data_IF_723763421168
#
_entry.id   IF_723763421168
#
_cell.length_a   1.000
_cell.length_b   1.000
_cell.length_c   1.000
_cell.angle_alpha   90.00
_cell.angle_beta   90.00
_cell.angle_gamma   90.00
#
_symmetry.space_group_name_H-M   'P 1'
#
loop_
_entity.id
_entity.type
_entity.pdbx_description
1 polymer ?
#
# COMPACT_ATOMS: atom_id res chain seq x y z
N UNK A 1 4.01 3.30 10.03
CA UNK A 1 2.76 2.62 9.24
C UNK A 1 3.11 1.11 9.04
N UNK A 2 1.32 0.89 9.33
CA UNK A 2 1.78 -0.22 9.14
C UNK A 2 1.53 -0.95 7.85
N UNK A 3 2.47 -1.84 7.83
CA UNK A 3 2.81 -2.03 6.58
C UNK A 3 2.24 -4.00 6.14
N UNK A 4 1.69 -4.36 4.70
CA UNK A 4 0.54 -5.73 5.09
C UNK A 4 2.62 -6.44 4.70
N UNK A 5 2.13 -7.39 5.84
CA UNK A 5 3.58 -8.41 5.74
C UNK A 5 2.80 -9.41 4.88
N UNK A 6 1.67 -9.51 4.16
CA UNK A 6 1.14 -10.55 2.56
C UNK A 6 1.78 -10.53 1.60
N UNK A 7 2.75 -9.69 1.63
CA UNK A 7 3.49 -9.65 0.06
C UNK A 7 4.85 -10.52 0.78
N UNK A 8 5.38 -11.16 1.70
CA UNK A 8 6.15 -11.94 2.28
C UNK A 8 6.19 -13.40 1.58
N UNK A 9 4.44 -14.06 1.44
CA UNK A 9 4.08 -15.02 1.04
C UNK A 9 3.95 -15.16 -0.88
N UNK A 10 4.46 -13.97 -1.65
CA UNK A 10 5.08 -13.95 -2.88
C UNK A 10 6.30 -14.94 -3.16
N UNK A 11 6.47 -15.09 -4.17
CA UNK A 11 7.94 -15.73 -4.55
C UNK A 11 9.02 -14.39 -4.36
N UNK A 12 9.23 -13.56 -4.32
CA UNK A 12 10.12 -12.81 -4.27
C UNK A 12 10.20 -12.50 -2.74
N UNK A 13 8.77 -12.33 -1.91
CA UNK A 13 9.30 -12.06 -0.37
C UNK A 13 9.69 -13.70 0.06
N UNK A 14 8.95 -14.87 -0.50
CA UNK A 14 9.53 -16.38 0.02
C UNK A 14 11.54 -16.36 -0.29
N UNK A 15 11.62 -15.84 -1.56
CA UNK A 15 13.14 -15.76 -1.75
C UNK A 15 14.42 -15.22 -0.75
N UNK A 16 13.76 -13.70 -0.37
CA UNK A 16 14.45 -13.14 0.54
C UNK A 16 14.00 -13.40 1.75
N UNK A 17 13.08 -14.15 2.12
CA UNK A 17 12.82 -14.57 3.70
C UNK A 17 13.82 -16.04 3.59
N UNK A 18 13.91 -17.17 2.75
CA UNK A 18 15.07 -18.32 2.62
C UNK A 18 16.56 -17.61 2.41
N UNK A 19 16.71 -16.63 1.83
CA UNK A 19 18.30 -15.96 2.02
C UNK A 19 18.41 -15.58 3.23
N UNK A 20 17.84 -15.05 4.44
CA UNK A 20 17.94 -14.08 5.58
C UNK A 20 17.97 -15.65 6.62
N UNK A 21 17.16 -16.45 6.30
CA UNK A 21 16.30 -17.84 7.31
C UNK A 21 18.47 -18.41 6.56
N UNK A 22 19.48 -18.71 5.41
CA UNK A 22 20.39 -19.58 5.09
C UNK A 22 21.39 -18.31 5.93
N UNK A 23 21.84 -17.26 5.53
CA UNK A 23 22.31 -15.83 6.23
C UNK A 23 22.10 -15.81 7.63
N UNK A 24 21.10 -16.32 8.59
CA UNK A 24 20.93 -16.39 10.17
C UNK A 24 21.55 -17.86 10.50
N UNK A 25 21.55 -18.95 9.81
CA UNK A 25 22.27 -19.95 9.98
C UNK A 25 23.43 -20.31 9.95
N UNK A 26 24.36 -19.06 8.98
CA UNK A 26 25.67 -19.19 8.86
C UNK A 26 26.07 -18.48 10.00
N UNK A 27 25.34 -17.72 10.69
CA UNK A 27 26.07 -16.71 11.44
C UNK A 27 26.59 -15.39 10.94
N UNK A 28 26.05 -15.05 10.08
CA UNK A 28 26.15 -13.70 9.26
C UNK A 28 25.58 -12.98 9.82
N UNK A 29 24.14 -13.28 10.24
CA UNK A 29 23.13 -11.95 10.54
C UNK A 29 22.69 -12.51 12.15
N UNK A 30 21.96 -11.69 12.64
CA UNK A 30 21.10 -11.53 13.35
C UNK A 30 20.01 -11.88 13.42
N UNK A 31 19.19 -12.71 14.22
CA UNK A 31 17.58 -13.06 13.86
C UNK A 31 16.58 -11.26 14.36
N UNK A 32 17.21 -10.84 14.81
CA UNK A 32 17.16 -8.86 15.06
C UNK A 32 17.42 -8.38 13.77
N UNK A 33 18.27 -8.58 13.21
CA UNK A 33 18.83 -7.86 11.99
C UNK A 33 17.75 -8.33 10.47
N UNK A 34 17.47 -9.54 10.55
CA UNK A 34 16.71 -10.28 9.79
C UNK A 34 15.37 -10.17 9.52
N UNK A 35 15.06 -9.77 10.95
CA UNK A 35 13.41 -9.28 11.11
C UNK A 35 13.19 -8.15 10.76
N UNK A 36 14.32 -6.68 10.82
CA UNK A 36 14.21 -5.46 10.16
C UNK A 36 14.01 -5.26 8.54
N UNK A 37 15.19 -6.64 8.23
CA UNK A 37 15.52 -6.11 7.07
C UNK A 37 13.49 -6.47 6.15
N UNK A 38 13.53 -7.58 6.62
CA UNK A 38 11.74 -8.14 6.59
C UNK A 38 10.39 -7.12 6.96
N UNK A 39 10.74 -6.08 7.60
CA UNK A 39 10.08 -5.03 7.67
C UNK A 39 10.34 -4.24 6.99
N UNK A 40 11.66 -3.83 6.38
CA UNK A 40 11.64 -3.27 5.43
C UNK A 40 11.27 -3.04 4.01
N UNK A 41 11.65 -4.66 4.00
CA UNK A 41 10.67 -5.20 2.30
C UNK A 41 8.93 -4.76 2.81
N UNK A 42 8.66 -5.30 3.68
CA UNK A 42 6.74 -4.95 3.39
C UNK A 42 6.82 -3.49 3.21
N UNK A 43 7.64 -2.22 4.06
CA UNK A 43 6.91 -0.78 3.73
C UNK A 43 7.68 -0.57 2.16
N UNK A 44 8.69 -1.02 1.81
CA UNK A 44 8.66 -1.00 0.63
C UNK A 44 7.82 -1.77 -0.47
N UNK A 45 7.53 -3.17 -0.30
CA UNK A 45 6.73 -3.07 -1.24
C UNK A 45 5.42 -2.52 -1.21
N UNK A 46 4.47 -2.40 -0.28
CA UNK A 46 3.52 -1.66 0.12
C UNK A 46 3.26 -0.26 -0.83
N UNK A 47 4.63 0.49 -0.78
CA UNK A 47 4.64 1.69 -1.36
C UNK A 47 5.14 1.09 -3.19
N UNK A 48 5.51 0.87 -3.07
CA UNK A 48 6.03 0.36 -4.98
C UNK A 48 4.57 -0.02 -5.22
N UNK A 49 3.68 -1.33 -4.76
CA UNK A 49 2.82 -1.27 -5.61
C UNK A 49 1.46 -0.70 -5.46
N UNK A 50 1.21 0.38 -4.52
CA UNK A 50 0.44 1.21 -5.12
C UNK A 50 0.69 2.37 -5.62
N UNK A 51 2.24 2.48 -6.01
CA UNK A 51 2.52 2.76 -7.13
C UNK A 51 2.51 2.56 -8.72
N UNK A 52 2.31 1.43 -8.93
CA UNK A 52 2.13 0.64 -10.25
C UNK A 52 0.53 1.23 -10.88
N UNK A 53 0.50 1.15 -11.80
CA UNK A 53 -0.41 0.91 -13.26
C UNK A 53 -1.49 0.44 -12.53
N UNK A 54 -2.68 0.79 -12.40
CA UNK A 54 -4.03 0.48 -12.43
C UNK A 54 -4.31 -0.44 -13.32
N UNK A 55 -3.70 -1.68 -13.95
CA UNK A 55 -4.03 -2.27 -15.06
C UNK A 55 -5.17 -2.77 -14.58
N UNK A 56 -6.63 -3.41 -15.33
CA UNK A 56 -7.30 -4.14 -15.07
C UNK A 56 -7.19 -5.38 -15.50
N UNK A 57 -7.34 -6.40 -14.32
CA UNK A 57 -7.43 -7.69 -14.92
C UNK A 57 -8.98 -8.25 -14.51
N UNK A 58 -9.39 -9.04 -15.41
CA UNK A 58 -10.31 -9.64 -14.72
C UNK A 58 -10.26 -11.22 -15.03
N UNK A 59 -11.18 -11.53 -14.01
CA UNK A 59 -11.09 -13.23 -13.97
C UNK A 59 -12.90 -13.91 -14.14
N UNK A 60 -12.89 -15.22 -14.15
CA UNK A 60 -13.95 -15.80 -14.20
C UNK A 60 -13.73 -17.21 -13.42
N UNK A 61 -14.53 -17.47 -12.71
CA UNK A 61 -14.32 -19.07 -12.08
C UNK A 61 -15.73 -20.00 -12.74
N UNK A 62 -15.61 -21.20 -12.61
CA UNK A 62 -16.85 -22.28 -12.53
C UNK A 62 -17.28 -22.36 -11.12
N UNK A 63 -16.44 -22.23 -10.36
CA UNK A 63 -16.43 -22.89 -9.27
C UNK A 63 -15.89 -21.87 -8.03
N UNK A 64 -16.72 -21.13 -7.00
CA UNK A 64 -16.17 -20.78 -5.56
C UNK A 64 -16.14 -22.05 -4.58
N UNK A 65 -14.51 -22.70 -4.15
CA UNK A 65 -14.73 -24.01 -3.48
C UNK A 65 -14.92 -23.67 -2.70
N UNK A 66 -14.31 -22.08 -1.88
CA UNK A 66 -14.45 -22.24 0.10
C UNK A 66 -14.71 -20.77 -0.25
N UNK A 67 -15.11 -19.70 1.01
CA UNK A 67 -14.36 -18.80 0.84
C UNK A 67 -14.30 -17.91 2.89
N UNK A 68 -13.56 -17.20 3.26
CA UNK A 68 -13.50 -16.92 4.62
C UNK A 68 -13.47 -15.52 4.79
N UNK A 69 -13.24 -15.01 6.11
CA UNK A 69 -13.46 -13.90 6.45
C UNK A 69 -13.24 -13.93 7.77
N UNK A 70 -11.50 -13.32 8.52
CA UNK A 70 -11.05 -12.90 9.25
C UNK A 70 -10.06 -12.57 9.55
N UNK A 71 -9.93 -11.40 10.19
CA UNK A 71 -9.25 -10.41 10.54
C UNK A 71 -9.00 -9.15 9.70
N UNK A 72 -10.13 -8.72 8.95
CA UNK A 72 -10.56 -8.13 8.05
C UNK A 72 -9.10 -8.46 6.88
N UNK A 73 -9.09 -9.64 6.84
CA UNK A 73 -8.70 -10.59 5.41
C UNK A 73 -9.34 -11.19 4.40
N UNK A 74 -9.85 -11.17 3.69
CA UNK A 74 -10.80 -12.28 2.46
C UNK A 74 -9.41 -13.62 1.79
N UNK A 75 -10.06 -14.73 2.32
CA UNK A 75 -9.35 -15.61 0.99
C UNK A 75 -10.66 -16.36 0.56
N UNK A 76 -10.07 -16.76 -0.94
CA UNK A 76 -11.01 -17.58 -1.49
C UNK A 76 -9.82 -18.31 -2.36
N UNK A 77 -10.90 -20.03 -2.71
CA UNK A 77 -10.72 -20.59 -3.05
C UNK A 77 -11.42 -21.10 -4.14
N UNK A 78 -10.46 -20.57 -5.22
CA UNK A 78 -11.62 -21.20 -7.01
C UNK A 78 -10.96 -22.12 -7.71
N UNK A 79 -12.08 -22.75 -8.16
CA UNK A 79 -11.73 -24.10 -9.26
C UNK A 79 -11.99 -23.28 -10.86
N UNK A 80 -11.07 -23.75 -11.93
CA UNK A 80 -10.79 -23.54 -12.99
C UNK A 80 -11.65 -22.28 -13.55
N UNK A 81 -9.91 -21.31 -13.54
CA UNK A 81 -10.21 -19.93 -13.42
C UNK A 81 -9.74 -19.30 -14.83
N UNK A 82 -10.66 -18.59 -15.63
CA UNK A 82 -10.02 -17.76 -16.88
C UNK A 82 -9.47 -16.47 -16.40
N UNK A 83 -8.27 -16.21 -16.50
CA UNK A 83 -7.64 -14.50 -16.33
C UNK A 83 -7.86 -14.33 -17.67
N UNK A 84 -8.32 -12.80 -18.15
CA UNK A 84 -8.53 -11.68 -19.29
C UNK A 84 -8.24 -10.64 -18.39
N UNK A 85 -6.82 -10.25 -19.00
CA UNK A 85 -6.08 -9.25 -19.59
C UNK A 85 -5.80 -8.71 -20.70
N UNK A 86 -5.67 -7.35 -20.86
CA UNK A 86 -5.70 -6.94 -22.39
C UNK A 86 -4.79 -6.89 -22.82
N UNK A 87 -3.63 -7.20 -22.20
CA UNK A 87 -2.15 -7.26 -22.50
C UNK A 87 -1.50 -8.72 -23.02
N UNK A 88 -2.41 -9.59 -22.08
CA UNK A 88 -1.96 -11.01 -22.21
C UNK A 88 -3.02 -11.87 -22.36
N UNK A 89 -2.54 -12.90 -23.47
CA UNK A 89 -3.18 -14.39 -23.10
C UNK A 89 -3.49 -14.95 -22.71
N UNK A 90 -3.57 -15.92 -21.58
CA UNK A 90 -3.27 -16.84 -20.97
C UNK A 90 -4.04 -18.41 -21.66
N UNK A 91 -3.53 -19.06 -22.16
CA UNK A 91 -3.66 -20.13 -23.43
C UNK A 91 -4.93 -21.01 -22.22
N UNK A 92 -4.64 -21.16 -21.70
CA UNK A 92 -5.40 -21.90 -20.22
C UNK A 92 -6.57 -21.77 -19.24
N UNK A 93 -7.46 -22.62 -18.22
CA UNK A 93 -7.44 -21.50 -17.36
C UNK A 93 -6.75 -22.46 -15.66
N UNK A 94 -6.59 -21.67 -14.93
CA UNK A 94 -6.17 -22.01 -14.01
C UNK A 94 -6.77 -23.04 -13.11
N UNK A 95 -6.74 -24.44 -12.75
CA UNK A 95 -7.26 -25.45 -11.90
C UNK A 95 -7.44 -25.02 -11.19
N UNK A 96 -6.63 -24.25 -9.78
CA UNK A 96 -6.93 -24.10 -9.00
C UNK A 96 -6.32 -22.23 -8.27
N UNK A 97 -7.17 -21.05 -8.06
CA UNK A 97 -6.76 -20.31 -7.69
C UNK A 97 -6.90 -20.15 -6.45
N UNK A 98 -6.08 -19.53 -5.58
CA UNK A 98 -5.97 -18.63 -4.44
C UNK A 98 -5.86 -17.49 -4.01
N UNK A 99 -7.05 -16.62 -3.65
CA UNK A 99 -7.03 -15.47 -3.35
C UNK A 99 -7.06 -15.25 -2.36
N UNK A 100 -6.09 -14.27 -1.65
CA UNK A 100 -5.88 -13.23 -0.32
C UNK A 100 -5.88 -12.10 -0.40
N UNK A 101 -6.97 -11.26 0.10
CA UNK A 101 -6.96 -10.22 0.04
C UNK A 101 -7.16 -9.29 1.42
N UNK A 102 -5.99 -8.03 1.93
CA UNK A 102 -6.13 -7.61 3.18
C UNK A 102 -7.10 -6.35 2.65
N UNK A 103 -7.96 -5.20 3.38
CA UNK A 103 -8.79 -4.25 3.30
C UNK A 103 -8.23 -3.08 3.34
N UNK A 104 -7.90 -2.83 1.50
CA UNK A 104 -7.40 -1.56 0.87
C UNK A 104 -7.68 -0.18 1.47
N UNK A 105 -9.04 -0.03 2.29
CA UNK A 105 -9.32 1.60 2.51
C UNK A 105 -8.40 2.38 3.38
N UNK A 106 -7.39 1.12 4.53
CA UNK A 106 -7.07 1.53 5.10
C UNK A 106 -5.75 2.28 4.30
N UNK A 107 -5.06 2.19 3.42
CA UNK A 107 -4.29 2.69 2.70
C UNK A 107 -4.68 3.71 2.06
N UNK A 108 -6.05 3.54 1.31
CA UNK A 108 -6.86 4.93 0.32
C UNK A 108 -6.72 6.36 1.72
N UNK A 109 -7.23 5.96 2.29
CA UNK A 109 -7.43 6.93 3.64
C UNK A 109 -6.05 7.73 4.06
N UNK A 110 -5.28 6.94 4.35
CA UNK A 110 -3.70 7.72 4.63
C UNK A 110 -3.24 7.87 3.49
N UNK A 111 -3.22 7.76 2.37
CA UNK A 111 -2.72 8.55 1.20
C UNK A 111 -3.23 9.46 1.08
N UNK A 112 -4.45 9.85 1.43
CA UNK A 112 -5.36 11.03 1.15
C UNK A 112 -5.24 11.96 2.20
N UNK A 113 -4.58 11.74 3.06
CA UNK A 113 -4.22 12.70 4.70
C UNK A 113 -2.80 13.13 4.64
N UNK A 114 -1.91 11.57 3.84
CA UNK A 114 -0.53 12.69 3.36
C UNK A 114 -0.67 13.70 2.30
N UNK A 115 -1.77 13.37 0.90
CA UNK A 115 -1.57 14.42 0.00
C UNK A 115 -1.96 15.99 0.58
N UNK A 116 -2.64 16.00 1.75
CA UNK A 116 -3.21 17.54 2.08
C UNK A 116 -1.93 17.42 3.00
N UNK A 117 -0.99 18.58 2.40
CA UNK A 117 0.23 19.38 2.87
C UNK A 117 -0.50 20.37 3.78
N UNK A 118 0.68 20.75 4.24
CA UNK A 118 0.14 22.31 5.58
C UNK A 118 -0.52 23.01 4.95
N UNK A 119 -1.93 23.17 4.84
CA UNK A 119 -2.62 24.34 4.55
C UNK A 119 -1.73 25.39 5.31
N UNK A 120 -1.35 26.09 4.53
CA UNK A 120 -1.45 27.53 4.73
C UNK A 120 -1.91 28.24 5.46
N UNK A 121 -2.13 28.82 6.25
CA UNK A 121 -3.08 29.42 7.87
C UNK A 121 -2.38 31.25 7.39
N UNK A 122 -3.30 31.36 6.94
CA UNK A 122 -3.49 32.94 5.81
C UNK A 122 -3.84 33.59 7.36
N UNK A 123 -3.28 34.54 7.97
CA UNK A 123 -3.27 35.30 9.76
C UNK A 123 -3.79 36.63 8.70
N UNK A 124 -5.14 36.83 8.37
CA UNK A 124 -5.62 38.00 8.48
C UNK A 124 -5.83 38.69 9.76
N UNK A 125 -4.80 39.86 10.54
CA UNK A 125 -5.01 40.35 11.51
C UNK A 125 -5.99 41.66 10.93
N UNK A 126 -6.87 41.77 11.70
CA UNK A 126 -7.66 43.30 11.76
C UNK A 126 -7.12 44.27 12.88
N UNK A 127 -7.04 44.79 12.08
CA UNK A 127 -6.76 46.15 13.55
C UNK A 127 -5.99 47.39 12.30
N UNK A 128 -6.83 48.68 12.42
CA UNK A 128 -7.93 49.19 13.57
C UNK A 128 -7.74 50.88 12.44
N UNK A 129 -8.68 51.18 12.62
CA UNK A 129 -9.04 52.68 11.82
C UNK A 129 -8.53 53.14 13.51
N UNK A 130 -7.75 53.65 13.12
CA UNK A 130 -8.05 55.43 14.14
C UNK A 130 -6.61 56.37 13.89
N UNK A 131 -6.78 57.79 13.36
CA UNK A 131 -5.54 58.31 13.34
C UNK A 131 -6.11 59.69 12.54
N UNK A 132 -6.69 60.38 13.46
CA UNK A 132 -6.68 61.65 12.74
C UNK A 132 -5.52 62.47 12.89
N UNK A 133 -5.23 63.49 12.64
CA UNK A 133 -4.62 64.53 12.93
C UNK A 133 -4.13 65.06 11.85
N UNK A 134 -4.21 66.56 11.80
CA UNK A 134 -4.63 68.00 10.91
C UNK A 134 -3.51 68.89 10.63
N UNK A 135 -2.97 69.45 9.78
CA UNK A 135 -1.88 70.70 9.92
C UNK A 135 -0.70 70.32 9.52
N UNK A 136 -0.09 71.11 8.41
CA UNK A 136 -0.04 72.68 8.09
C UNK A 136 0.45 72.83 6.56
N UNK A 137 0.37 73.93 6.42
CA UNK A 137 0.37 74.26 4.74
C UNK A 137 2.27 75.19 4.68
N UNK A 138 2.35 74.92 3.65
CA UNK A 138 3.68 75.94 2.64
C UNK A 138 4.70 75.61 1.88
N UNK A 139 4.83 75.44 0.67
CA UNK A 139 5.34 76.33 -0.05
C UNK A 139 4.84 76.49 -1.78
#
# INVERSE_FOLDING_TARGET
>A
MSSYALYRGTTLGQALDKTLEDMESEGLLTKSLASKVLQQFDKSMNKQISRLPKEKMNFCATQLLTYRYCDNVWTFILNNVTLKDPQRSFDEPIDKLKVVACDGRQTSLLQTLSAQGPSKRVNRAHAAAAGDDEDDDSD
#
